data_IF_357058456638
#
_entry.id   IF_357058456638
#
_cell.length_a   1.000
_cell.length_b   1.000
_cell.length_c   1.000
_cell.angle_alpha   90.00
_cell.angle_beta   90.00
_cell.angle_gamma   90.00
#
_symmetry.space_group_name_H-M   'P 1'
#
loop_
_entity.id
_entity.type
_entity.pdbx_description
1 polymer ?
#
# COMPACT_ATOMS: atom_id res chain seq x y z
N UNK A 1 -18.98 31.21 -13.02
CA UNK A 1 -18.93 30.02 -13.41
C UNK A 1 -17.36 28.84 -12.25
N UNK A 2 -17.23 27.94 -11.21
CA UNK A 2 -16.37 27.60 -11.24
C UNK A 2 -15.55 26.67 -11.61
N UNK A 3 -14.58 26.66 -11.75
CA UNK A 3 -13.93 25.60 -12.46
C UNK A 3 -14.05 24.47 -12.11
N UNK A 4 -14.43 23.31 -12.69
CA UNK A 4 -14.71 21.87 -12.90
C UNK A 4 -13.18 21.55 -12.18
N UNK A 5 -13.39 21.17 -10.78
CA UNK A 5 -12.14 20.54 -10.36
C UNK A 5 -11.91 18.89 -11.52
N UNK A 6 -10.13 19.27 -11.53
CA UNK A 6 -9.95 18.51 -12.70
C UNK A 6 -10.31 16.68 -11.81
N UNK A 7 -10.91 15.58 -12.65
CA UNK A 7 -10.94 14.25 -12.19
C UNK A 7 -9.61 14.08 -11.41
N UNK A 8 -9.83 13.67 -9.63
CA UNK A 8 -8.82 12.69 -8.97
C UNK A 8 -8.87 11.31 -9.89
N UNK A 9 -8.43 11.05 -10.86
CA UNK A 9 -8.26 9.79 -11.72
C UNK A 9 -6.83 9.09 -10.53
N UNK A 10 -7.65 8.20 -9.83
CA UNK A 10 -5.98 7.00 -9.08
C UNK A 10 -5.92 6.57 -10.58
N UNK A 11 -4.95 6.55 -10.74
CA UNK A 11 -3.73 5.62 -11.77
C UNK A 11 -3.25 4.40 -11.02
N UNK A 12 -3.72 2.91 -11.08
CA UNK A 12 -2.91 2.12 -10.92
C UNK A 12 -1.18 2.05 -10.96
N UNK A 13 -0.61 1.89 -10.09
CA UNK A 13 1.08 1.88 -10.13
C UNK A 13 1.21 0.88 -11.88
N UNK A 14 2.23 1.64 -12.47
CA UNK A 14 2.87 1.08 -13.31
C UNK A 14 3.59 -0.46 -12.70
N UNK A 15 3.41 -1.25 -14.00
CA UNK A 15 3.94 -2.55 -13.14
C UNK A 15 5.17 -2.48 -13.38
N UNK A 16 5.83 -1.95 -14.04
CA UNK A 16 7.77 -1.71 -13.61
C UNK A 16 7.61 -0.93 -12.62
N UNK A 17 6.78 -0.21 -12.18
CA UNK A 17 6.98 0.40 -10.74
C UNK A 17 7.14 -0.51 -9.46
N UNK A 18 6.10 -1.47 -9.76
CA UNK A 18 5.55 -2.64 -8.77
C UNK A 18 6.60 -3.64 -8.95
N UNK A 19 6.92 -3.89 -10.27
CA UNK A 19 8.82 -4.83 -10.25
C UNK A 19 9.45 -4.16 -9.31
N UNK A 20 9.94 -3.29 -9.63
CA UNK A 20 10.73 -2.44 -8.97
C UNK A 20 11.06 -2.15 -7.07
N UNK A 21 9.45 -1.96 -7.07
CA UNK A 21 9.58 -2.21 -5.64
C UNK A 21 9.58 -3.77 -4.61
N UNK A 22 9.19 -4.69 -5.77
CA UNK A 22 9.49 -6.12 -5.01
C UNK A 22 10.99 -6.92 -5.32
N UNK A 23 11.20 -5.76 -6.47
CA UNK A 23 12.83 -6.64 -6.50
C UNK A 23 12.99 -6.23 -4.98
N UNK A 24 13.19 -4.73 -4.19
CA UNK A 24 13.90 -4.16 -3.01
C UNK A 24 12.92 -5.14 -1.77
N UNK A 25 11.62 -4.97 -1.84
CA UNK A 25 11.18 -5.44 -1.09
C UNK A 25 11.25 -7.19 -0.23
N UNK A 26 12.05 -7.60 -1.62
CA UNK A 26 11.95 -9.44 -1.30
C UNK A 26 13.75 -9.47 -1.28
N UNK A 27 14.23 -8.47 -2.16
CA UNK A 27 15.92 -8.33 -2.19
C UNK A 27 16.71 -7.89 -0.84
N UNK A 28 15.95 -6.75 -0.19
CA UNK A 28 16.93 -5.99 0.74
C UNK A 28 16.28 -6.60 1.97
N UNK A 29 17.32 -6.92 2.43
CA UNK A 29 17.57 -7.55 3.94
C UNK A 29 17.20 -6.45 5.33
N UNK A 30 16.75 -6.70 6.04
CA UNK A 30 16.34 -6.08 7.62
C UNK A 30 15.88 -4.81 7.39
N UNK A 31 14.68 -4.62 6.51
CA UNK A 31 14.00 -4.06 5.97
C UNK A 31 12.69 -3.52 7.12
N UNK A 32 12.43 -1.90 7.67
CA UNK A 32 11.40 -2.10 9.21
C UNK A 32 10.24 -2.67 8.59
N UNK A 33 10.05 -3.63 8.36
CA UNK A 33 8.17 -4.25 7.40
C UNK A 33 8.33 -5.85 8.34
N UNK A 34 6.64 -5.62 8.56
CA UNK A 34 6.47 -6.80 9.57
C UNK A 34 6.67 -7.99 8.60
N UNK A 35 7.28 -9.19 9.53
CA UNK A 35 7.10 -10.41 8.19
C UNK A 35 5.67 -10.86 8.05
N UNK A 36 5.45 -11.49 6.75
CA UNK A 36 4.37 -11.98 6.53
C UNK A 36 3.26 -10.89 5.44
N UNK A 37 3.69 -9.35 5.74
CA UNK A 37 2.80 -8.48 5.26
C UNK A 37 3.25 -8.71 3.65
N UNK A 38 4.70 -8.98 3.09
CA UNK A 38 5.43 -8.65 2.06
C UNK A 38 5.26 -10.38 1.78
N UNK A 39 4.87 -10.81 0.49
CA UNK A 39 5.14 -12.18 0.21
C UNK A 39 7.02 -12.13 -0.41
N UNK A 40 7.50 -13.36 0.14
CA UNK A 40 9.13 -13.38 -0.17
C UNK A 40 9.45 -13.75 -1.64
N UNK A 41 8.94 -14.46 -2.29
CA UNK A 41 8.80 -14.66 -3.54
C UNK A 41 8.46 -13.23 -4.90
N UNK A 42 9.48 -13.28 -5.67
CA UNK A 42 8.81 -11.93 -6.40
C UNK A 42 7.96 -11.99 -7.35
N UNK A 43 7.79 -13.00 -8.40
CA UNK A 43 6.55 -12.98 -8.81
C UNK A 43 5.29 -13.00 -7.80
N UNK A 44 5.02 -13.57 -7.08
CA UNK A 44 4.10 -13.87 -5.96
C UNK A 44 4.22 -12.22 -5.42
N UNK A 45 5.41 -11.24 -5.19
CA UNK A 45 5.28 -10.26 -4.49
C UNK A 45 4.64 -9.46 -5.55
N UNK A 46 5.01 -9.16 -6.24
CA UNK A 46 4.59 -8.62 -7.54
C UNK A 46 2.60 -8.68 -7.99
N UNK A 47 2.36 -9.78 -8.17
CA UNK A 47 0.74 -10.35 -7.89
C UNK A 47 -0.06 -9.12 -6.77
N UNK A 48 1.02 -9.64 -5.78
CA UNK A 48 -0.14 -9.18 -4.55
C UNK A 48 -0.07 -7.73 -4.35
N UNK A 49 1.28 -6.98 -4.76
CA UNK A 49 1.39 -5.47 -5.08
C UNK A 49 0.26 -5.18 -5.66
N UNK A 50 0.72 -5.47 -7.25
CA UNK A 50 -0.24 -4.78 -8.28
C UNK A 50 -1.99 -4.76 -7.73
N UNK A 51 -2.32 -6.59 -6.86
CA UNK A 51 -3.59 -6.30 -7.11
C UNK A 51 -4.00 -5.68 -6.13
N UNK A 52 -3.42 -5.65 -4.86
CA UNK A 52 -3.52 -4.54 -3.89
C UNK A 52 -3.22 -3.34 -4.12
N UNK A 53 -2.59 -2.62 -4.87
CA UNK A 53 -2.65 -1.11 -5.15
C UNK A 53 -3.58 -0.69 -6.28
N UNK A 54 -3.90 -1.81 -7.39
CA UNK A 54 -5.05 -1.51 -8.94
C UNK A 54 -6.43 -1.55 -7.67
N UNK A 55 -6.43 -1.78 -6.28
CA UNK A 55 -7.91 -2.45 -5.61
C UNK A 55 -8.47 -0.69 -4.40
N UNK A 56 -9.15 -0.39 -4.25
CA UNK A 56 -9.65 0.79 -3.29
C UNK A 56 -8.86 0.08 -1.79
N UNK A 57 -8.49 -0.91 -1.62
CA UNK A 57 -8.43 -1.60 -0.53
C UNK A 57 -6.45 -1.02 -0.29
N UNK A 58 -6.05 -0.39 -1.64
CA UNK A 58 -4.83 0.64 -1.46
C UNK A 58 -4.53 1.71 -0.33
N UNK A 59 -6.09 2.13 -0.23
CA UNK A 59 -5.95 3.44 0.53
C UNK A 59 -5.71 3.07 2.11
N UNK A 60 -5.89 1.84 2.84
CA UNK A 60 -5.51 0.97 3.61
C UNK A 60 -3.94 0.47 3.69
N UNK A 61 -3.24 0.37 2.65
CA UNK A 61 -1.88 0.28 3.01
C UNK A 61 -1.05 0.94 3.13
N UNK A 62 0.03 0.29 4.21
CA UNK A 62 1.01 1.10 4.73
C UNK A 62 1.67 2.22 4.34
N UNK A 63 1.55 3.58 4.15
CA UNK A 63 1.80 4.74 3.28
C UNK A 63 3.66 4.27 2.85
N UNK A 64 4.13 3.92 4.03
CA UNK A 64 5.64 3.42 3.43
C UNK A 64 6.10 2.55 2.54
N UNK A 65 4.90 1.42 1.87
CA UNK A 65 5.49 0.83 1.17
C UNK A 65 5.02 1.43 0.00
N UNK A 66 3.67 2.34 -0.36
CA UNK A 66 2.98 2.74 -1.23
C UNK A 66 4.13 4.11 -1.68
N UNK A 67 4.74 4.84 -0.59
CA UNK A 67 5.44 6.28 -0.81
C UNK A 67 6.59 5.76 -1.16
N UNK A 68 7.56 4.91 0.10
CA UNK A 68 9.35 4.33 -0.27
C UNK A 68 9.08 3.57 -1.28
N UNK A 69 8.64 2.36 -1.04
CA UNK A 69 8.62 1.09 -1.97
C UNK A 69 8.55 1.87 -3.77
N UNK A 70 7.57 2.44 -3.73
CA UNK A 70 7.13 3.06 -5.43
C UNK A 70 8.56 3.95 -5.72
N UNK A 71 8.98 4.70 -4.80
CA UNK A 71 9.78 5.50 -5.25
C UNK A 71 11.49 4.83 -4.53
N UNK A 72 11.86 4.23 -4.25
CA UNK A 72 13.11 3.44 -3.90
C UNK A 72 13.79 2.98 -5.07
N UNK A 73 15.21 3.30 -5.44
CA UNK A 73 16.26 3.07 -6.20
C UNK A 73 17.09 1.87 -5.69
N UNK A 74 16.97 2.12 -4.55
CA UNK A 74 18.11 1.14 -3.78
C UNK A 74 17.80 0.48 -2.20
N UNK A 75 18.20 -0.36 -1.99
CA UNK A 75 18.19 -1.15 -0.14
C UNK A 75 17.78 0.19 0.50
N UNK A 76 19.54 1.03 0.40
CA UNK A 76 19.59 2.55 1.46
C UNK A 76 18.60 3.07 1.18
N UNK A 77 18.61 3.12 0.09
CA UNK A 77 16.96 4.91 0.31
C UNK A 77 15.72 4.08 0.64
N UNK A 78 15.54 2.65 0.13
CA UNK A 78 13.83 2.05 0.75
C UNK A 78 14.41 2.10 2.27
N UNK A 79 15.57 1.80 3.03
CA UNK A 79 15.94 1.56 4.31
C UNK A 79 15.20 2.77 4.80
N UNK A 80 15.93 3.98 4.57
CA UNK A 80 16.11 5.20 5.31
C UNK A 80 14.61 5.80 4.89
N UNK A 81 14.12 5.85 3.68
CA UNK A 81 12.74 5.99 2.91
C UNK A 81 11.86 5.55 4.64
N UNK A 82 11.88 3.82 4.65
CA UNK A 82 11.13 3.22 5.59
C UNK A 82 10.58 3.57 7.34
N UNK A 83 12.09 4.57 7.61
CA UNK A 83 12.66 4.40 8.61
C UNK A 83 11.82 5.84 8.91
N UNK A 84 11.52 6.40 8.13
CA UNK A 84 10.73 8.19 8.29
C UNK A 84 11.91 8.95 8.99
N UNK A 85 13.18 9.03 8.84
CA UNK A 85 13.98 9.52 9.72
C UNK A 85 14.31 8.70 10.99
N UNK A 86 13.74 7.86 11.60
CA UNK A 86 13.91 6.58 12.82
C UNK A 86 14.97 6.26 12.51
N UNK A 87 15.84 6.37 14.03
CA UNK A 87 17.40 6.15 14.59
C UNK A 87 17.31 4.67 13.89
N UNK A 88 18.65 4.35 13.44
CA UNK A 88 18.09 2.94 13.12
C UNK A 88 18.64 2.18 14.40
N UNK A 89 19.03 2.75 15.67
CA UNK A 89 19.47 2.30 17.00
C UNK A 89 18.27 2.61 17.91
N UNK A 90 17.33 2.74 17.95
CA UNK A 90 16.33 3.53 18.52
C UNK A 90 16.02 1.76 19.06
N UNK A 91 16.09 0.74 18.66
CA UNK A 91 15.61 -0.14 19.22
C UNK A 91 16.74 -0.79 19.87
N UNK A 92 17.76 -0.35 19.95
CA UNK A 92 18.47 -1.43 20.75
C UNK A 92 18.52 -1.60 22.15
N UNK A 93 18.73 -2.88 22.45
CA UNK A 93 18.28 -3.83 23.88
C UNK A 93 16.96 -3.46 24.01
N UNK A 94 16.04 -3.50 23.00
CA UNK A 94 14.54 -3.39 23.04
C UNK A 94 13.94 -4.73 22.13
N UNK A 95 13.22 -4.93 22.89
CA UNK A 95 12.34 -6.36 21.97
C UNK A 95 12.46 -7.69 21.92
N UNK A 96 14.04 -7.82 23.17
CA UNK A 96 13.97 -9.02 22.87
C UNK A 96 13.09 -10.51 23.58
N UNK A 97 12.27 -9.64 23.86
CA UNK A 97 11.25 -10.69 24.85
C UNK A 97 9.14 -10.61 23.76
N UNK A 98 9.84 -10.04 22.41
CA UNK A 98 8.61 -9.93 21.70
C UNK A 98 8.06 -8.15 21.81
N UNK A 99 7.55 -8.24 20.61
CA UNK A 99 7.13 -6.41 20.81
C UNK A 99 7.16 -5.92 21.44
N UNK A 100 7.75 -4.77 20.74
CA UNK A 100 8.02 -3.16 21.72
C UNK A 100 7.30 -2.43 21.17
N UNK A 101 6.24 -1.33 21.15
CA UNK A 101 6.27 0.00 20.86
C UNK A 101 6.49 0.74 21.82
N UNK A 102 7.29 1.89 21.17
CA UNK A 102 7.56 3.10 21.71
C UNK A 102 7.30 4.70 20.91
N UNK A 103 7.66 5.46 21.57
CA UNK A 103 7.85 7.07 21.12
C UNK A 103 9.03 7.04 21.36
N UNK A 104 9.55 7.73 19.98
CA UNK A 104 10.67 8.36 20.30
C UNK A 104 10.95 9.19 20.12
N UNK A 105 11.92 10.30 20.19
CA UNK A 105 12.79 11.47 20.75
C UNK A 105 12.30 12.77 19.77
N UNK A 106 11.62 12.31 18.28
CA UNK A 106 10.79 12.76 17.37
C UNK A 106 9.34 12.86 17.58
N UNK A 107 8.68 12.14 18.43
CA UNK A 107 7.56 11.70 18.42
C UNK A 107 6.98 10.74 17.52
N UNK A 108 8.02 9.79 17.13
CA UNK A 108 7.00 8.93 16.09
C UNK A 108 6.95 7.85 16.70
N UNK A 109 5.83 6.97 16.59
CA UNK A 109 5.35 5.80 16.93
C UNK A 109 6.57 4.11 16.41
N UNK A 110 7.30 3.99 17.16
CA UNK A 110 8.20 2.58 16.34
C UNK A 110 7.81 1.88 17.27
N UNK A 111 7.92 0.21 16.61
CA UNK A 111 7.83 -0.77 17.07
C UNK A 111 9.13 -1.66 16.89
N UNK A 112 9.84 -1.53 17.67
CA UNK A 112 10.56 -2.89 18.22
C UNK A 112 10.57 -4.30 18.49
N UNK A 113 10.84 -5.40 17.34
CA UNK A 113 11.46 -6.32 17.70
C UNK A 113 12.93 -7.02 17.23
N UNK A 114 13.32 -7.46 18.62
CA UNK A 114 14.70 -8.39 18.28
C UNK A 114 15.92 -7.07 18.27
N UNK A 115 15.46 -6.27 18.70
CA UNK A 115 16.40 -5.10 18.76
C UNK A 115 16.76 -4.03 17.37
N UNK A 116 15.64 -4.54 16.69
CA UNK A 116 15.12 -3.86 15.20
C UNK A 116 14.13 -3.39 14.82
N UNK A 117 14.23 -2.23 13.94
CA UNK A 117 12.85 -1.06 13.75
C UNK A 117 11.85 -2.60 12.73
N UNK A 118 10.77 -2.63 12.92
CA UNK A 118 9.97 -2.99 12.26
C UNK A 118 8.77 -2.59 11.82
N UNK A 119 8.55 -1.30 12.50
CA UNK A 119 7.37 -0.11 12.00
C UNK A 119 7.63 1.08 12.69
N UNK A 120 7.33 1.92 11.54
CA UNK A 120 7.61 3.49 11.81
C UNK A 120 6.14 4.10 11.64
N UNK A 121 5.57 5.23 12.41
CA UNK A 121 4.68 6.01 12.12
C UNK A 121 4.97 7.09 12.96
N UNK A 122 5.27 8.29 11.21
CA UNK A 122 5.74 9.89 11.82
C UNK A 122 4.43 10.11 12.19
N UNK A 123 4.03 10.10 13.79
CA UNK A 123 3.04 11.29 14.14
C UNK A 123 2.88 12.41 13.92
N UNK A 124 3.67 13.66 14.28
CA UNK A 124 4.27 14.65 13.55
C UNK A 124 3.90 15.54 12.15
N UNK A 125 3.61 14.18 11.21
CA UNK A 125 3.64 14.21 9.70
C UNK A 125 2.39 14.70 9.45
N UNK A 126 1.19 13.84 10.21
CA UNK A 126 0.00 14.04 10.39
C UNK A 126 -0.54 15.19 11.27
N UNK A 127 0.40 16.02 12.31
CA UNK A 127 0.09 16.39 13.26
C UNK A 127 -0.65 16.34 14.55
N UNK A 128 -0.15 15.04 14.37
CA UNK A 128 -0.20 13.90 16.12
C UNK A 128 0.84 14.25 16.70
N UNK A 129 0.33 13.56 17.80
CA UNK A 129 1.26 13.27 19.41
C UNK A 129 2.01 11.84 19.44
N UNK A 130 2.93 11.41 19.21
CA UNK A 130 2.82 9.72 19.62
C UNK A 130 2.63 9.70 21.00
N UNK A 131 1.84 8.79 21.54
CA UNK A 131 1.82 8.24 22.77
C UNK A 131 1.76 6.70 23.39
N UNK A 132 2.19 6.56 24.31
CA UNK A 132 2.43 4.68 24.60
C UNK A 132 1.29 4.77 25.46
N UNK A 133 0.18 4.01 25.12
CA UNK A 133 -1.07 3.19 26.11
C UNK A 133 -0.93 1.33 26.19
N UNK A 134 -0.71 0.87 27.32
CA UNK A 134 -1.18 -0.66 27.32
C UNK A 134 0.27 -1.39 26.74
N UNK A 135 1.39 -0.64 26.57
CA UNK A 135 2.52 -1.49 26.15
C UNK A 135 2.21 -1.02 24.39
N UNK A 136 1.42 -0.04 24.02
CA UNK A 136 1.04 0.20 22.56
C UNK A 136 1.45 1.68 22.00
N UNK A 137 2.08 2.22 21.21
CA UNK A 137 2.51 3.48 20.78
C UNK A 137 1.69 3.61 19.91
N UNK A 138 0.88 4.85 20.20
CA UNK A 138 -0.55 5.23 19.06
C UNK A 138 -0.16 6.77 18.40
N UNK A 139 -0.16 7.30 17.22
CA UNK A 139 -0.62 8.32 16.90
C UNK A 139 -1.72 9.48 17.54
N UNK A 140 -1.83 9.93 18.06
CA UNK A 140 -3.27 10.62 18.89
C UNK A 140 -3.07 12.38 18.74
N UNK A 141 -4.24 12.94 18.07
CA UNK A 141 -4.29 14.27 17.97
C UNK A 141 -4.17 14.96 19.35
N UNK A 142 -4.45 14.34 20.63
CA UNK A 142 -4.26 15.01 21.97
C UNK A 142 -5.18 14.42 22.62
N UNK A 143 -6.00 14.84 23.98
CA UNK A 143 -6.57 14.30 25.05
C UNK A 143 -7.99 14.77 24.69
N UNK A 144 -9.24 14.12 25.11
CA UNK A 144 -10.74 14.19 24.92
C UNK A 144 -11.10 13.88 26.81
N UNK A 145 -12.53 14.62 26.86
CA UNK A 145 -12.79 14.41 27.79
C UNK A 145 -13.72 13.06 28.09
N UNK A 146 -14.41 12.52 26.61
CA UNK A 146 -15.43 11.51 27.07
C UNK A 146 -15.39 10.97 25.63
N UNK A 147 -15.37 9.52 25.73
CA UNK A 147 -15.57 8.19 24.51
C UNK A 147 -16.54 8.83 23.55
N UNK A 148 -16.07 8.89 22.58
CA UNK A 148 -17.48 9.82 21.11
C UNK A 148 -17.17 8.39 20.01
N UNK A 149 -18.37 7.98 19.36
CA UNK A 149 -18.22 7.49 18.33
C UNK A 149 -17.72 8.17 17.19
N UNK A 150 -17.01 7.24 16.31
CA UNK A 150 -16.30 8.07 15.08
C UNK A 150 -17.01 9.13 14.52
N UNK A 151 -16.57 9.98 14.29
CA UNK A 151 -17.35 11.46 13.37
C UNK A 151 -16.22 11.72 12.51
N UNK A 152 -17.02 12.81 10.98
CA UNK A 152 -15.74 13.24 10.36
C UNK A 152 -15.62 14.68 11.05
N UNK A 153 -13.67 15.09 10.95
CA UNK A 153 -13.86 16.22 11.76
C UNK A 153 -14.54 17.78 11.07
N UNK A 154 -14.62 18.69 11.52
CA UNK A 154 -15.03 19.82 10.95
C UNK A 154 -14.93 20.45 9.79
N UNK A 155 -13.53 20.15 9.44
CA UNK A 155 -13.02 20.48 7.96
C UNK A 155 -13.64 19.31 6.52
N UNK A 156 -13.58 17.94 7.21
CA UNK A 156 -14.02 17.11 6.66
C UNK A 156 -12.82 16.58 5.89
N UNK A 157 -11.46 16.68 6.47
CA UNK A 157 -10.33 15.94 6.23
C UNK A 157 -9.66 14.92 7.03
N UNK A 158 -10.56 14.48 7.68
CA UNK A 158 -10.30 13.23 8.84
C UNK A 158 -11.47 13.12 9.55
N UNK A 159 -11.12 11.34 9.71
CA UNK A 159 -11.76 10.60 10.63
C UNK A 159 -11.32 10.87 11.86
N UNK A 160 -12.71 10.99 13.08
CA UNK A 160 -11.94 11.24 14.76
C UNK A 160 -12.52 10.62 15.73
N UNK A 161 -11.84 9.94 16.55
CA UNK A 161 -12.54 9.13 17.73
C UNK A 161 -12.04 9.47 18.51
N UNK A 162 -13.04 9.49 20.14
CA UNK A 162 -12.75 9.68 20.98
C UNK A 162 -12.45 8.54 21.77
N UNK A 163 -11.23 7.88 22.07
CA UNK A 163 -11.64 6.26 22.86
C UNK A 163 -10.52 6.34 24.11
N UNK A 164 -10.85 6.10 25.36
CA UNK A 164 -10.39 6.07 26.25
C UNK A 164 -9.42 7.44 26.72
N UNK A 165 -10.15 8.96 26.20
CA UNK A 165 -9.50 10.27 26.57
C UNK A 165 -8.49 10.41 25.61
N UNK A 166 -8.45 9.68 24.78
CA UNK A 166 -7.38 10.20 23.27
C UNK A 166 -8.34 10.41 22.34
N UNK A 167 -7.80 11.80 21.49
CA UNK A 167 -8.53 12.20 20.21
C UNK A 167 -7.32 10.89 19.17
N UNK A 168 -8.35 9.89 18.40
CA UNK A 168 -7.57 9.16 17.65
C UNK A 168 -8.04 9.67 16.04
N UNK A 169 -7.28 9.79 14.81
CA UNK A 169 -7.79 10.79 13.34
C UNK A 169 -7.21 9.53 12.63
N UNK A 170 -7.50 9.33 11.63
CA UNK A 170 -7.06 9.20 10.30
C UNK A 170 -7.63 10.32 9.09
N UNK A 171 -6.64 10.47 8.58
CA UNK A 171 -6.08 11.89 7.44
C UNK A 171 -6.84 11.34 6.43
N UNK A 172 -8.19 11.95 6.19
CA UNK A 172 -8.15 11.29 4.55
C UNK A 172 -8.11 12.58 3.42
N UNK A 173 -7.10 13.48 3.96
CA UNK A 173 -6.52 14.50 2.98
C UNK A 173 -5.68 13.55 2.85
N UNK A 174 -4.88 13.20 3.34
CA UNK A 174 -3.04 12.59 3.28
C UNK A 174 -3.30 11.51 2.24
N UNK A 175 -4.69 11.05 1.83
CA UNK A 175 -5.12 10.09 0.94
C UNK A 175 -5.90 10.79 -0.22
N UNK A 176 -5.62 12.03 -0.40
CA UNK A 176 -6.25 12.38 -1.38
C UNK A 176 -7.83 12.58 -1.21
N UNK A 177 -8.37 12.47 0.00
CA UNK A 177 -9.60 12.18 0.17
C UNK A 177 -10.09 13.38 0.94
N UNK A 178 -11.64 12.84 0.91
CA UNK A 178 -12.36 13.60 1.84
C UNK A 178 -13.12 12.49 3.17
N UNK A 179 -13.32 13.19 4.25
CA UNK A 179 -14.39 12.56 5.26
C UNK A 179 -15.71 12.63 4.68
N UNK A 180 -16.73 11.76 5.03
CA UNK A 180 -17.83 11.56 4.29
C UNK A 180 -18.88 10.56 5.38
N UNK A 181 -19.93 11.15 5.91
CA UNK A 181 -20.63 10.46 7.18
C UNK A 181 -21.38 9.42 6.01
N UNK A 182 -21.94 7.91 6.61
CA UNK A 182 -22.94 7.23 6.20
C UNK A 182 -23.40 6.57 6.87
N UNK A 183 -24.69 6.23 6.40
CA UNK A 183 -25.42 5.17 7.37
C UNK A 183 -24.35 4.23 8.17
N UNK A 184 -23.37 3.88 7.61
CA UNK A 184 -22.26 2.56 8.06
C UNK A 184 -21.32 3.33 8.88
N UNK A 185 -21.08 5.13 9.38
CA UNK A 185 -20.07 5.50 9.62
C UNK A 185 -19.44 6.36 9.01
N UNK A 186 -18.24 7.49 9.35
CA UNK A 186 -17.91 7.93 8.77
C UNK A 186 -16.81 7.17 7.86
N UNK A 187 -16.11 7.92 6.71
CA UNK A 187 -15.33 6.69 5.78
C UNK A 187 -14.32 8.01 5.20
N UNK A 188 -13.25 7.67 4.70
CA UNK A 188 -12.66 8.36 3.51
C UNK A 188 -13.07 8.29 2.18
N UNK A 189 -13.48 9.81 1.46
CA UNK A 189 -14.56 9.24 0.15
C UNK A 189 -14.09 10.15 -0.77
N UNK A 190 -14.37 9.63 -1.90
CA UNK A 190 -13.56 10.88 -2.97
C UNK A 190 -15.02 12.11 -3.00
N UNK A 191 -14.54 13.39 -2.65
CA UNK A 191 -15.35 14.50 -3.19
C UNK A 191 -16.56 14.22 -4.15
N UNK A 192 -16.56 13.28 -4.80
CA UNK A 192 -17.48 13.14 -6.16
C UNK A 192 -18.56 12.20 -5.25
N UNK A 193 -20.53 12.98 -6.29
CA UNK A 193 -21.92 12.39 -5.92
C UNK A 193 -21.35 10.81 -5.71
N UNK A 194 -21.75 10.53 -4.85
CA UNK A 194 -22.18 8.72 -4.88
C UNK A 194 -22.34 8.12 -6.28
N UNK A 195 -21.29 7.50 -6.69
CA UNK A 195 -21.86 6.64 -7.93
C UNK A 195 -23.08 5.62 -7.81
N UNK A 196 -24.05 5.00 -8.53
CA UNK A 196 -25.04 4.49 -8.59
C UNK A 196 -24.05 2.84 -8.65
N UNK A 197 -24.51 1.98 -8.18
CA UNK A 197 -23.66 0.52 -8.02
C UNK A 197 -23.76 0.12 -9.64
N UNK A 198 -24.50 0.79 -10.49
CA UNK A 198 -24.88 0.53 -12.00
C UNK A 198 -23.43 1.23 -12.57
N UNK A 199 -22.69 1.51 -12.27
CA UNK A 199 -21.42 2.75 -13.31
C UNK A 199 -20.54 1.59 -13.18
N UNK A 200 -20.75 0.34 -13.45
CA UNK A 200 -19.53 -0.52 -13.91
C UNK A 200 -19.79 -0.48 -15.75
N UNK A 201 -18.87 0.06 -16.28
CA UNK A 201 -18.55 0.24 -17.90
C UNK A 201 -17.23 0.13 -17.90
N UNK A 202 -16.44 0.23 -19.45
CA UNK A 202 -15.23 -0.43 -20.05
C UNK A 202 -15.37 1.58 -20.72
N UNK A 203 -14.59 2.15 -20.53
CA UNK A 203 -14.74 3.04 -21.39
C UNK A 203 -12.91 3.08 -22.30
N UNK A 204 -13.53 2.16 -23.14
CA UNK A 204 -11.86 1.60 -23.91
C UNK A 204 -11.21 0.69 -22.91
N UNK A 205 -10.37 0.93 -22.71
CA UNK A 205 -9.01 0.08 -21.69
C UNK A 205 -9.37 -0.05 -20.61
N UNK A 206 -9.99 1.13 -19.87
CA UNK A 206 -9.92 1.57 -18.57
C UNK A 206 -11.89 1.12 -17.94
N UNK A 207 -11.29 -0.13 -17.71
CA UNK A 207 -12.32 -0.41 -16.01
C UNK A 207 -13.07 0.90 -15.63
N UNK A 208 -13.99 1.12 -15.52
CA UNK A 208 -14.60 1.82 -14.31
C UNK A 208 -15.46 1.11 -13.79
N UNK A 209 -15.45 1.17 -12.23
CA UNK A 209 -16.34 0.90 -11.54
C UNK A 209 -16.88 1.96 -9.92
N UNK A 210 -18.11 1.41 -9.54
CA UNK A 210 -17.78 2.16 -8.27
C UNK A 210 -17.86 1.26 -7.05
N UNK A 211 -17.16 1.85 -6.26
CA UNK A 211 -16.18 0.88 -5.00
C UNK A 211 -17.01 2.19 -3.97
N UNK A 212 -17.58 1.14 -2.39
CA UNK A 212 -18.06 2.15 -1.16
C UNK A 212 -18.14 3.79 -1.82
N UNK A 213 -19.48 3.23 -3.49
CA UNK A 213 -19.68 4.93 -3.71
C UNK A 213 -19.05 5.65 -4.38
N UNK A 214 -17.84 5.40 -4.79
CA UNK A 214 -16.79 6.54 -5.23
C UNK A 214 -16.28 5.50 -6.63
N UNK A 215 -16.69 6.48 -7.96
CA UNK A 215 -16.09 5.56 -9.01
C UNK A 215 -14.70 5.98 -9.19
N UNK A 216 -14.26 4.27 -9.59
CA UNK A 216 -12.90 4.09 -9.59
C UNK A 216 -12.24 3.31 -10.92
N UNK A 217 -11.12 3.99 -11.67
CA UNK A 217 -10.98 3.72 -12.91
C UNK A 217 -9.25 3.09 -12.69
N UNK A 218 -9.49 1.89 -13.27
CA UNK A 218 -8.32 0.96 -13.66
C UNK A 218 -8.09 0.83 -14.84
N UNK A 219 -6.73 1.26 -15.42
CA UNK A 219 -6.17 1.00 -16.82
C UNK A 219 -5.56 -0.52 -17.21
N UNK A 220 -7.26 -1.48 -17.65
CA UNK A 220 -6.43 -2.55 -18.02
C UNK A 220 -5.32 -2.71 -19.02
N UNK A 221 -5.54 -1.99 -20.18
CA UNK A 221 -4.07 -1.46 -21.07
C UNK A 221 -2.36 -1.90 -20.28
N UNK A 222 -2.39 -0.91 -19.57
CA UNK A 222 -1.06 -1.08 -18.33
C UNK A 222 -1.11 -1.92 -17.87
N UNK A 223 -1.70 -3.31 -17.90
CA UNK A 223 -1.41 -4.35 -17.44
C UNK A 223 -1.25 -5.99 -18.58
N UNK A 224 -1.54 -5.41 -19.29
CA UNK A 224 -1.69 -6.14 -20.52
C UNK A 224 -3.12 -6.85 -20.63
N UNK A 225 -3.85 -6.30 -20.21
CA UNK A 225 -5.29 -7.08 -20.10
C UNK A 225 -6.01 -6.16 -20.62
N UNK A 226 -7.51 -6.30 -20.96
CA UNK A 226 -8.13 -5.62 -21.52
C UNK A 226 -9.57 -6.16 -21.11
N UNK A 227 -10.21 -4.30 -21.03
CA UNK A 227 -11.51 -3.98 -20.02
C UNK A 227 -12.49 -5.13 -20.74
N UNK A 228 -13.24 -6.04 -19.83
CA UNK A 228 -14.19 -6.28 -20.26
C UNK A 228 -16.08 -6.02 -19.67
N UNK A 229 -16.77 -5.64 -19.91
CA UNK A 229 -18.12 -5.39 -19.37
C UNK A 229 -18.37 -6.92 -18.55
N UNK A 230 -18.53 -7.13 -17.46
CA UNK A 230 -19.02 -7.80 -16.76
C UNK A 230 -20.53 -7.90 -16.72
N UNK A 231 -21.15 -8.87 -17.20
CA UNK A 231 -22.84 -8.92 -16.70
C UNK A 231 -22.69 -9.42 -15.19
N UNK A 232 -23.40 -8.34 -14.25
CA UNK A 232 -24.15 -8.67 -13.16
C UNK A 232 -23.98 -6.89 -12.33
N UNK A 233 -25.12 -7.11 -11.23
CA UNK A 233 -25.21 -6.04 -10.63
C UNK A 233 -24.63 -5.52 -9.78
N UNK A 234 -23.22 -6.52 -9.81
CA UNK A 234 -22.40 -6.00 -8.26
C UNK A 234 -20.85 -6.11 -8.96
N UNK A 235 -20.67 -6.22 -10.36
CA UNK A 235 -19.28 -6.55 -10.80
C UNK A 235 -18.85 -5.14 -11.40
N UNK A 236 -17.51 -4.49 -10.46
CA UNK A 236 -16.88 -3.81 -11.15
C UNK A 236 -16.23 -3.91 -12.62
N UNK A 237 -16.28 -3.23 -13.44
CA UNK A 237 -15.88 -3.47 -15.13
C UNK A 237 -14.26 -4.25 -14.98
N UNK A 238 -14.24 -5.28 -15.18
CA UNK A 238 -13.01 -6.20 -14.66
C UNK A 238 -11.94 -6.27 -15.85
N UNK A 239 -10.88 -5.85 -15.49
CA UNK A 239 -9.77 -6.14 -16.37
C UNK A 239 -9.56 -7.90 -16.60
N UNK A 240 -10.10 -8.11 -17.69
CA UNK A 240 -9.98 -9.32 -17.66
C UNK A 240 -8.90 -10.01 -18.90
N UNK A 241 -7.79 -10.80 -18.72
CA UNK A 241 -7.00 -11.06 -19.42
C UNK A 241 -7.70 -11.91 -20.62
N UNK A 242 -7.28 -10.86 -21.76
CA UNK A 242 -7.56 -11.18 -23.34
C UNK A 242 -7.51 -12.40 -23.44
N UNK A 243 -8.44 -13.13 -24.27
CA UNK A 243 -8.75 -14.58 -24.57
C UNK A 243 -7.72 -15.00 -25.10
N UNK A 244 -6.28 -14.38 -25.59
CA UNK A 244 -5.15 -15.03 -26.01
C UNK A 244 -4.85 -16.00 -25.71
N UNK A 245 -4.44 -17.72 -25.89
CA UNK A 245 -4.18 -18.36 -25.21
C UNK A 245 -2.63 -18.09 -24.41
N UNK A 246 -2.47 -18.10 -23.24
CA UNK A 246 -1.79 -17.70 -22.67
C UNK A 246 -0.16 -18.20 -22.70
N UNK A 247 0.54 -17.42 -23.31
CA UNK A 247 1.92 -17.67 -23.41
C UNK A 247 2.75 -18.03 -22.48
N UNK A 248 2.48 -18.35 -21.37
CA UNK A 248 2.93 -18.85 -19.88
C UNK A 248 2.15 -19.53 -18.93
N UNK A 249 2.64 -20.29 -18.43
CA UNK A 249 1.14 -20.43 -16.81
C UNK A 249 1.69 -19.90 -15.47
N UNK A 250 0.80 -19.30 -15.45
CA UNK A 250 0.85 -17.95 -14.14
C UNK A 250 1.18 -18.94 -12.47
N UNK A 251 0.99 -20.16 -12.46
CA UNK A 251 1.22 -20.97 -11.40
C UNK A 251 2.44 -21.55 -11.30
N UNK A 252 3.21 -20.88 -12.83
CA UNK A 252 4.66 -21.58 -12.82
C UNK A 252 5.24 -20.91 -11.50
N UNK A 253 6.49 -21.08 -10.61
CA UNK A 253 6.96 -20.38 -9.61
C UNK A 253 8.13 -19.79 -10.70
N UNK A 254 8.33 -18.77 -10.31
CA UNK A 254 9.47 -17.38 -11.10
C UNK A 254 10.77 -18.28 -11.23
N UNK A 255 11.56 -18.13 -11.82
CA UNK A 255 12.81 -18.43 -11.80
C UNK A 255 14.16 -17.39 -12.36
N UNK A 256 15.39 -17.76 -11.33
CA UNK A 256 16.24 -17.14 -11.69
C UNK A 256 17.32 -17.77 -12.83
N UNK A 257 17.28 -17.01 -14.05
CA UNK A 257 18.51 -16.78 -15.05
C UNK A 257 19.32 -15.75 -15.15
N UNK A 258 20.88 -15.99 -14.76
CA UNK A 258 21.41 -15.36 -13.91
C UNK A 258 21.55 -14.32 -12.86
N UNK A 259 20.64 -13.29 -13.82
CA UNK A 259 20.95 -12.00 -13.31
C UNK A 259 19.38 -11.42 -13.39
N UNK A 260 18.67 -12.05 -13.94
CA UNK A 260 17.31 -12.34 -14.48
C UNK A 260 15.92 -12.63 -14.29
N UNK A 261 15.02 -12.49 -13.18
CA UNK A 261 14.07 -13.03 -12.71
C UNK A 261 12.90 -13.44 -13.33
N UNK A 262 12.90 -14.15 -14.55
CA UNK A 262 11.83 -14.54 -15.17
C UNK A 262 10.64 -15.33 -14.63
N UNK A 263 9.21 -15.05 -14.86
CA UNK A 263 8.13 -15.37 -14.43
C UNK A 263 6.77 -15.07 -15.00
N UNK A 264 5.29 -15.20 -15.10
CA UNK A 264 4.27 -15.28 -15.45
C UNK A 264 3.34 -14.71 -14.81
N UNK A 265 3.05 -13.29 -16.14
CA UNK A 265 1.75 -12.65 -15.32
C UNK A 265 0.98 -12.01 -16.48
N UNK A 266 -0.29 -12.27 -16.02
CA UNK A 266 -1.45 -11.89 -17.07
C UNK A 266 -1.32 -12.66 -18.42
N UNK A 267 -0.83 -14.23 -18.17
CA UNK A 267 -0.25 -15.22 -19.13
C UNK A 267 0.67 -14.25 -20.24
N UNK A 268 1.24 -13.52 -19.88
CA UNK A 268 2.58 -13.12 -20.90
C UNK A 268 3.49 -13.37 -19.82
N UNK A 269 4.87 -13.70 -20.51
CA UNK A 269 5.86 -14.46 -19.98
C UNK A 269 6.65 -13.04 -19.87
N UNK A 270 7.47 -12.51 -18.52
CA UNK A 270 7.89 -11.78 -18.18
C UNK A 270 9.59 -11.85 -17.35
N UNK A 271 10.53 -10.66 -17.65
CA UNK A 271 11.40 -10.63 -17.32
C UNK A 271 12.05 -9.56 -16.58
N UNK A 272 12.71 -9.64 -15.39
CA UNK A 272 13.23 -8.47 -14.72
C UNK A 272 14.46 -8.60 -14.22
N UNK A 273 15.29 -7.63 -14.79
CA UNK A 273 17.08 -7.92 -14.45
C UNK A 273 17.57 -6.85 -12.91
N UNK A 274 17.43 -8.01 -12.26
CA UNK A 274 17.89 -7.42 -11.21
C UNK A 274 18.90 -6.44 -11.09
N UNK A 275 19.88 -6.45 -11.45
CA UNK A 275 20.93 -5.37 -11.68
C UNK A 275 20.37 -3.52 -12.06
N UNK A 276 19.12 -3.97 -12.60
CA UNK A 276 18.22 -2.18 -12.39
C UNK A 276 18.17 -1.73 -11.05
N UNK A 277 18.65 -2.31 -9.78
CA UNK A 277 18.33 -1.69 -9.09
C UNK A 277 19.37 -1.92 -7.72
N UNK A 278 20.51 -2.06 -8.21
CA UNK A 278 21.90 -2.20 -7.99
C UNK A 278 22.06 -4.18 -7.32
N UNK A 279 21.66 -4.70 -7.48
CA UNK A 279 21.55 -6.24 -7.06
C UNK A 279 22.82 -6.90 -8.00
N UNK A 280 23.48 -7.54 -7.37
CA UNK A 280 24.09 -8.71 -8.55
C UNK A 280 23.88 -9.37 -9.20
N UNK A 281 22.72 -10.31 -8.72
CA UNK A 281 21.55 -11.45 -9.44
C UNK A 281 20.38 -11.22 -9.05
N UNK A 282 20.15 -12.88 -9.30
CA UNK A 282 18.82 -13.50 -8.42
C UNK A 282 19.63 -14.78 -8.00
N UNK A 283 18.93 -15.43 -7.41
CA UNK A 283 18.93 -16.88 -6.81
C UNK A 283 17.52 -17.07 -6.79
N UNK A 284 16.91 -18.48 -6.70
CA UNK A 284 16.32 -19.25 -6.44
C UNK A 284 16.14 -20.28 -5.27
N UNK A 285 15.45 -19.98 -3.91
CA UNK A 285 15.79 -20.74 -3.23
C UNK A 285 14.08 -21.22 -1.99
N UNK A 286 14.26 -21.73 -1.13
CA UNK A 286 12.78 -22.14 -0.47
C UNK A 286 11.56 -21.10 -0.67
N UNK A 287 12.07 -19.56 -0.52
CA UNK A 287 11.17 -18.27 -0.31
C UNK A 287 10.95 -17.94 -1.97
N UNK A 288 11.28 -18.74 -3.02
CA UNK A 288 11.02 -18.26 -4.33
C UNK A 288 12.04 -17.46 -4.85
N UNK A 289 12.01 -17.14 -6.40
CA UNK A 289 12.95 -16.64 -7.09
C UNK A 289 12.69 -14.81 -6.60
N UNK A 290 14.23 -14.37 -6.22
CA UNK A 290 14.37 -12.81 -5.61
C UNK A 290 15.88 -12.83 -5.87
N UNK A 291 15.94 -10.95 -6.06
CA UNK A 291 17.51 -10.58 -6.22
C UNK A 291 17.97 -10.59 -5.34
N UNK A 292 19.27 -10.74 -5.34
CA UNK A 292 20.42 -10.59 -4.53
C UNK A 292 22.10 -9.78 -4.43
N UNK A 293 22.57 -9.68 -3.84
CA UNK A 293 23.69 -8.49 -3.82
C UNK A 293 24.99 -9.83 -3.71
#
# INVERSE_FOLDING_TARGET
>A
STPATPALDVHPAHLEDVEHMCALLTGCGGLPIPDGLVPRDFATCVRAMYAELASPSAVAFPLTLRECGLHASSCNTLRTCALRGARADVCKGRGRSGAVDMCDSAGRAVTCVDEHVTLVRDCPRGGEQCSVRDGKATCTLGRCEADAAPACSASGTRIVECKGGRLLSMDCAALGLRCVTTPAGPRCATPRPACAKEAHRCDGAVAVGCHEGHEVRVDCAGVGMSCAPQKGPESVGECVQASTKAACNERAPAKCDKATVRYCMGGRSRAYLCKSMGFSGCTTDARGAHCVN
#
